data_IF_757629127919
#
_entry.id   IF_757629127919
#
_cell.length_a   1.000
_cell.length_b   1.000
_cell.length_c   1.000
_cell.angle_alpha   90.00
_cell.angle_beta   90.00
_cell.angle_gamma   90.00
#
_symmetry.space_group_name_H-M   'P 1'
#
loop_
_entity.id
_entity.type
_entity.pdbx_description
1 polymer ?
#
# COMPACT_ATOMS: atom_id res chain seq x y z
N UNK A 1 11.39 8.11 0.50
CA UNK A 1 11.22 6.94 1.11
C UNK A 1 10.15 6.93 2.46
N UNK A 2 9.05 6.64 2.13
CA UNK A 2 7.89 6.98 3.17
C UNK A 2 7.67 5.42 4.37
N UNK A 3 7.91 5.94 5.36
CA UNK A 3 7.44 4.70 6.55
C UNK A 3 6.20 5.09 6.98
N UNK A 4 5.59 3.96 7.01
CA UNK A 4 4.30 3.72 7.26
C UNK A 4 4.18 2.80 8.68
N UNK A 5 3.44 3.23 9.96
CA UNK A 5 2.98 2.46 11.18
C UNK A 5 1.90 2.34 11.83
N UNK A 6 1.24 1.68 11.62
CA UNK A 6 0.42 1.06 11.80
C UNK A 6 0.23 -0.14 13.13
N UNK A 7 -0.56 0.35 13.76
CA UNK A 7 -1.33 -0.69 14.95
C UNK A 7 -1.67 -1.54 14.55
N UNK A 8 -1.67 -3.09 15.16
CA UNK A 8 -2.44 -4.56 15.09
C UNK A 8 -2.97 -4.85 16.10
N UNK A 9 -3.90 -5.62 16.20
CA UNK A 9 -4.62 -5.87 17.24
C UNK A 9 -3.95 -7.41 17.70
N UNK A 10 -3.54 -7.83 18.90
CA UNK A 10 -2.45 -9.08 19.32
C UNK A 10 -3.70 -10.42 18.65
N UNK A 11 -4.83 -10.03 19.57
CA UNK A 11 -5.63 -11.69 18.62
C UNK A 11 -5.30 -11.71 17.33
N UNK A 12 -5.25 -11.09 16.21
CA UNK A 12 -5.22 -10.98 14.94
C UNK A 12 -4.00 -11.66 14.38
N UNK A 13 -2.72 -10.86 15.42
CA UNK A 13 -1.27 -11.46 14.91
C UNK A 13 -1.23 -12.88 15.53
N UNK A 14 -1.63 -13.72 16.93
CA UNK A 14 -2.02 -14.69 17.14
C UNK A 14 -2.42 -15.79 15.90
N UNK A 15 -3.74 -15.15 15.63
CA UNK A 15 -4.24 -16.19 14.54
C UNK A 15 -3.62 -16.41 12.91
N UNK A 16 -2.67 -15.22 12.66
CA UNK A 16 -1.72 -15.36 11.77
C UNK A 16 -0.62 -16.23 12.12
N UNK A 17 0.17 -16.09 13.56
CA UNK A 17 1.22 -16.84 14.12
C UNK A 17 0.33 -18.72 14.13
N UNK A 18 -1.07 -18.70 14.29
CA UNK A 18 -1.32 -19.91 14.45
C UNK A 18 -1.51 -20.30 12.75
N UNK A 19 -1.47 -20.09 11.92
CA UNK A 19 -2.30 -19.59 10.36
C UNK A 19 -3.82 -19.76 10.40
N UNK A 20 -4.35 -19.39 11.13
CA UNK A 20 -5.62 -19.51 11.30
C UNK A 20 -6.37 -18.20 10.18
N UNK A 21 -5.47 -16.92 10.07
CA UNK A 21 -5.75 -16.22 8.72
C UNK A 21 -4.64 -16.16 8.29
N UNK A 22 -4.62 -15.92 6.56
CA UNK A 22 -3.57 -15.68 6.12
C UNK A 22 -2.89 -14.38 5.82
N UNK A 23 -1.59 -14.10 5.06
CA UNK A 23 -1.04 -13.10 5.08
C UNK A 23 -1.82 -11.47 4.49
N UNK A 24 -2.39 -12.02 3.58
CA UNK A 24 -3.34 -11.01 2.94
C UNK A 24 -4.20 -10.60 3.81
N UNK A 25 -4.73 -11.70 4.52
CA UNK A 25 -6.18 -11.03 5.47
C UNK A 25 -5.89 -10.47 6.31
N UNK A 26 -4.66 -10.65 7.12
CA UNK A 26 -4.07 -10.01 8.52
C UNK A 26 -3.53 -8.93 7.67
N UNK A 27 -3.23 -8.72 6.84
CA UNK A 27 -2.66 -6.84 6.25
C UNK A 27 -3.84 -6.28 5.98
N UNK A 28 -4.98 -6.98 5.54
CA UNK A 28 -6.30 -6.20 4.92
C UNK A 28 -6.70 -5.96 5.58
N UNK A 29 -7.06 -6.33 7.08
CA UNK A 29 -7.57 -6.38 7.95
C UNK A 29 -6.83 -4.55 8.94
N UNK A 30 -5.48 -4.74 8.65
CA UNK A 30 -4.57 -3.52 9.61
C UNK A 30 -4.74 -2.52 8.57
N UNK A 31 -4.53 -2.84 7.09
CA UNK A 31 -4.32 -1.54 6.28
C UNK A 31 -5.60 -1.04 5.42
N UNK A 32 -6.99 -2.13 5.24
CA UNK A 32 -7.62 -1.46 4.74
C UNK A 32 -8.70 -0.62 5.97
N UNK A 33 -8.22 -0.36 7.29
CA UNK A 33 -8.97 0.53 7.91
C UNK A 33 -8.93 2.22 7.69
N UNK A 34 -10.13 2.81 7.30
CA UNK A 34 -10.08 4.00 7.06
C UNK A 34 -9.12 4.91 6.86
N UNK A 35 -8.51 4.98 8.23
CA UNK A 35 -7.64 5.89 8.66
C UNK A 35 -6.16 5.52 8.31
N UNK A 36 -5.98 4.51 8.17
CA UNK A 36 -4.56 3.48 7.44
C UNK A 36 -4.63 3.89 5.81
N UNK A 37 -5.52 3.46 5.12
CA UNK A 37 -5.91 3.41 3.72
C UNK A 37 -5.60 4.83 3.47
N UNK A 38 -5.98 5.61 4.35
CA UNK A 38 -6.31 7.29 3.70
C UNK A 38 -4.64 7.78 3.95
N UNK A 39 -4.00 7.28 4.86
CA UNK A 39 -2.66 7.87 5.44
C UNK A 39 -1.87 7.08 3.77
N UNK A 40 -2.05 6.14 3.15
CA UNK A 40 -1.41 5.78 2.32
C UNK A 40 -1.66 5.86 0.86
N UNK A 41 -2.76 6.56 0.61
CA UNK A 41 -3.58 7.37 -0.31
C UNK A 41 -3.02 8.47 -0.72
N UNK A 42 -3.30 9.06 0.79
CA UNK A 42 -2.48 10.42 0.74
C UNK A 42 -0.91 10.63 0.31
N UNK A 43 -0.05 9.82 0.70
CA UNK A 43 0.82 9.40 0.12
C UNK A 43 1.46 8.91 -1.45
N UNK A 44 0.60 8.30 -1.55
CA UNK A 44 0.52 7.61 -2.83
C UNK A 44 -0.14 9.10 -4.05
N UNK A 45 -0.76 10.31 -3.72
CA UNK A 45 -1.48 11.17 -4.59
C UNK A 45 -0.15 12.04 -4.11
N UNK A 46 0.41 12.55 -2.91
CA UNK A 46 1.66 13.28 -2.78
C UNK A 46 3.09 12.79 -3.73
N UNK A 47 2.86 11.95 -3.89
CA UNK A 47 3.96 11.47 -5.00
C UNK A 47 3.64 11.63 -6.77
N UNK A 48 2.12 12.21 -6.61
CA UNK A 48 2.11 12.12 -8.27
C UNK A 48 1.61 13.81 -7.88
N UNK A 49 1.40 14.61 -7.04
CA UNK A 49 1.50 16.31 -7.26
C UNK A 49 1.97 16.85 -9.20
N UNK A 50 1.03 16.80 -9.53
CA UNK A 50 0.85 17.37 -11.05
C UNK A 50 0.13 17.62 -11.22
N UNK A 51 0.09 19.38 -11.64
CA UNK A 51 -1.21 20.21 -12.39
C UNK A 51 -2.31 19.94 -13.20
N UNK A 52 -3.31 19.81 -12.03
CA UNK A 52 -4.76 18.80 -12.25
C UNK A 52 -4.73 17.51 -11.76
N UNK A 53 -6.11 17.63 -10.59
CA UNK A 53 -6.19 16.58 -9.50
C UNK A 53 -5.80 14.83 -9.73
N UNK A 54 -5.65 14.49 -9.35
CA UNK A 54 -4.93 13.09 -9.05
C UNK A 54 -6.25 12.54 -7.85
N UNK A 55 -6.63 11.37 -8.34
CA UNK A 55 -7.93 10.34 -7.83
C UNK A 55 -6.91 9.00 -7.90
N UNK A 56 -7.18 8.26 -6.73
CA UNK A 56 -6.69 7.05 -6.59
C UNK A 56 -7.72 6.08 -6.49
N UNK A 57 -8.42 5.03 -7.05
CA UNK A 57 -9.64 4.19 -6.92
C UNK A 57 -8.80 3.22 -6.83
N UNK A 58 -9.68 1.69 -6.54
CA UNK A 58 -9.93 0.36 -6.88
C UNK A 58 -8.16 0.60 -5.71
N UNK A 59 -8.12 0.74 -4.44
CA UNK A 59 -6.89 0.43 -3.89
C UNK A 59 -7.27 -1.00 -3.14
N UNK A 60 -6.45 -2.31 -3.45
CA UNK A 60 -6.27 -3.00 -3.23
C UNK A 60 -4.99 -4.26 -2.59
N UNK A 61 -5.02 -5.24 -1.87
CA UNK A 61 -4.05 -5.59 -1.42
C UNK A 61 -4.09 -7.19 -2.23
N UNK A 62 -3.17 -7.41 -3.42
CA UNK A 62 -3.46 -8.40 -4.25
C UNK A 62 -2.72 -9.66 -3.52
N UNK A 63 -1.52 -9.64 -3.19
CA UNK A 63 -0.85 -10.55 -2.62
C UNK A 63 -0.28 -9.92 -1.81
N UNK A 64 0.33 -10.70 -0.96
CA UNK A 64 0.95 -10.83 0.94
C UNK A 64 1.80 -12.46 1.36
N UNK A 65 3.17 -11.64 1.40
CA UNK A 65 3.91 -12.72 1.89
C UNK A 65 4.91 -12.33 3.00
N UNK A 66 4.55 -13.44 4.30
CA UNK A 66 5.15 -12.96 5.57
C UNK A 66 6.15 -13.86 6.08
N UNK A 67 7.57 -13.88 6.11
CA UNK A 67 7.93 -14.90 6.93
C UNK A 67 8.49 -14.38 8.30
N UNK A 68 7.82 -15.41 9.22
CA UNK A 68 7.41 -15.42 10.95
C UNK A 68 8.99 -15.18 11.31
N UNK A 69 9.84 -16.09 10.70
CA UNK A 69 11.56 -16.00 11.22
C UNK A 69 11.94 -15.02 11.09
N UNK A 70 11.84 -14.22 9.90
CA UNK A 70 12.52 -12.88 10.01
C UNK A 70 11.54 -11.36 10.39
N UNK A 71 10.10 -12.01 10.70
CA UNK A 71 9.26 -11.04 10.87
C UNK A 71 9.08 -9.72 9.99
N UNK A 72 9.71 -10.21 8.91
CA UNK A 72 9.53 -9.47 7.45
C UNK A 72 8.62 -9.69 6.18
N UNK A 73 8.29 -8.71 5.47
CA UNK A 73 7.46 -9.30 4.64
C UNK A 73 7.19 -8.55 3.26
N UNK A 74 6.64 -8.99 2.01
CA UNK A 74 6.01 -8.01 1.20
C UNK A 74 4.75 -8.25 0.99
N UNK A 75 4.39 -6.47 0.50
CA UNK A 75 2.31 -6.87 0.56
C UNK A 75 2.22 -6.06 -1.16
N UNK A 76 1.71 -6.79 -1.72
CA UNK A 76 2.01 -6.16 -3.14
C UNK A 76 0.23 -5.42 -3.06
N UNK A 77 0.53 -3.80 -3.22
CA UNK A 77 -0.93 -3.25 -3.48
C UNK A 77 -1.49 -3.06 -5.24
N UNK A 78 -2.43 -2.77 -5.73
CA UNK A 78 -2.96 -2.55 -6.41
C UNK A 78 -3.87 -1.37 -6.91
N UNK A 79 -3.64 -0.30 -7.31
CA UNK A 79 -4.97 1.17 -7.26
C UNK A 79 -4.87 1.60 -8.36
N UNK A 80 -5.76 2.29 -8.86
CA UNK A 80 -5.56 2.87 -10.35
C UNK A 80 -5.38 4.55 -9.98
N UNK A 81 -4.70 4.92 -10.66
CA UNK A 81 -4.71 6.84 -10.55
C UNK A 81 -5.45 7.48 -11.89
N UNK A 82 -6.61 8.20 -11.35
CA UNK A 82 -7.46 9.23 -12.29
C UNK A 82 -6.61 10.01 -12.31
N UNK A 83 -6.40 11.13 -13.40
CA UNK A 83 -5.70 12.46 -13.55
C UNK A 83 -6.81 13.15 -14.22
N UNK A 84 -7.11 14.06 -13.93
CA UNK A 84 -8.17 15.53 -14.33
C UNK A 84 -7.37 16.38 -14.94
N UNK A 85 -7.33 16.37 -16.16
CA UNK A 85 -6.47 17.57 -16.76
C UNK A 85 -7.66 18.67 -17.16
N UNK A 86 -7.67 19.92 -16.15
CA UNK A 86 -8.95 21.02 -16.43
C UNK A 86 -8.64 21.70 -17.64
N UNK A 87 -8.50 21.30 -18.50
CA UNK A 87 -8.24 22.07 -19.59
C UNK A 87 -8.90 21.26 -21.04
N UNK A 88 -9.14 20.03 -20.99
CA UNK A 88 -9.17 18.91 -21.65
C UNK A 88 -10.13 18.14 -21.81
N UNK A 89 -10.94 18.04 -20.59
CA UNK A 89 -11.45 16.58 -20.23
C UNK A 89 -11.08 15.40 -20.97
N UNK A 90 -9.72 14.89 -20.81
CA UNK A 90 -9.16 13.85 -20.51
C UNK A 90 -8.79 13.42 -19.66
N UNK A 91 -9.50 12.34 -19.30
CA UNK A 91 -9.23 11.45 -18.25
C UNK A 91 -8.15 10.58 -18.31
N UNK A 92 -7.28 10.20 -17.87
CA UNK A 92 -6.06 9.12 -18.04
C UNK A 92 -6.46 8.50 -16.45
N UNK A 93 -6.20 7.06 -16.90
CA UNK A 93 -6.46 6.08 -15.88
C UNK A 93 -5.26 5.27 -15.80
N UNK A 94 -4.27 5.07 -15.01
CA UNK A 94 -3.15 4.20 -15.06
C UNK A 94 -3.96 3.28 -13.73
N UNK A 95 -3.91 1.87 -14.11
CA UNK A 95 -3.77 0.94 -13.57
C UNK A 95 -1.97 0.81 -13.15
N UNK A 96 -1.71 0.98 -11.51
CA UNK A 96 -0.40 0.64 -10.99
C UNK A 96 -0.45 -0.81 -10.08
N UNK A 97 0.87 -1.07 -10.02
CA UNK A 97 0.85 -2.46 -8.85
C UNK A 97 2.39 -2.25 -8.94
N UNK A 98 2.15 -2.22 -7.48
CA UNK A 98 3.38 -1.81 -6.15
C UNK A 98 3.50 -2.89 -5.23
N UNK A 99 4.84 -3.64 -5.33
CA UNK A 99 5.51 -4.41 -4.10
C UNK A 99 5.97 -3.66 -2.93
N UNK A 100 5.62 -3.49 -1.77
CA UNK A 100 6.38 -2.46 -0.26
C UNK A 100 6.81 -4.10 0.59
N UNK A 101 7.94 -3.57 0.93
CA UNK A 101 8.44 -4.55 1.97
C UNK A 101 7.82 -4.03 3.62
N UNK A 102 7.64 -4.78 3.92
CA UNK A 102 7.02 -4.76 5.58
C UNK A 102 7.62 -5.32 6.62
N UNK A 103 7.50 -4.99 8.04
CA UNK A 103 8.17 -5.98 8.61
C UNK A 103 6.88 -5.62 10.35
N UNK A 104 6.84 -6.81 10.85
CA UNK A 104 6.01 -7.16 11.92
C UNK A 104 7.02 -6.79 13.38
N UNK A 105 6.79 -5.48 13.82
CA UNK A 105 7.28 -5.34 15.66
C UNK A 105 6.29 -6.01 16.31
N UNK A 106 5.96 -7.27 16.90
CA UNK A 106 5.40 -7.66 18.16
C UNK A 106 5.40 -7.52 19.21
N UNK A 107 6.69 -6.98 19.84
CA UNK A 107 6.68 -6.43 20.91
C UNK A 107 5.99 -5.14 21.17
N UNK A 108 5.92 -4.11 20.25
CA UNK A 108 5.28 -2.83 20.15
C UNK A 108 3.53 -3.09 19.19
N UNK A 109 3.29 -4.71 19.24
CA UNK A 109 2.51 -4.32 17.91
C UNK A 109 1.87 -3.51 16.59
N UNK A 110 3.31 -3.31 16.07
CA UNK A 110 3.77 -2.45 15.35
C UNK A 110 3.58 -3.13 13.71
N UNK A 111 2.52 -3.12 12.40
CA UNK A 111 3.26 -2.97 11.64
C UNK A 111 3.88 -2.07 10.86
N UNK A 112 5.06 -2.07 10.10
CA UNK A 112 5.83 -1.12 9.58
C UNK A 112 6.08 -1.46 8.32
N UNK A 113 5.32 -0.66 7.74
CA UNK A 113 5.63 -0.84 5.93
C UNK A 113 6.28 0.46 5.54
N UNK A 114 7.43 0.02 4.60
CA UNK A 114 8.36 0.41 3.75
C UNK A 114 8.14 1.20 2.22
N UNK A 115 7.37 2.23 2.21
CA UNK A 115 6.85 2.26 0.82
C UNK A 115 8.90 2.61 -0.35
N UNK A 116 8.48 2.35 -0.96
CA UNK A 116 9.70 2.46 -1.99
C UNK A 116 9.72 4.22 -2.60
N UNK A 117 11.16 4.32 -2.38
CA UNK A 117 10.87 5.66 -3.31
C UNK A 117 10.02 5.65 -4.25
N UNK A 118 9.02 5.90 -4.86
CA UNK A 118 8.48 6.56 -6.20
C UNK A 118 9.03 7.47 -6.95
N UNK A 119 10.38 6.92 -7.11
CA UNK A 119 11.10 7.66 -7.99
C UNK A 119 10.55 7.43 -9.62
N UNK A 120 9.80 8.99 -10.24
CA UNK A 120 8.90 9.03 -10.72
C UNK A 120 8.88 7.94 -11.96
N UNK A 121 8.34 6.84 -12.20
CA UNK A 121 8.25 5.72 -13.58
C UNK A 121 7.57 6.47 -14.45
N UNK A 122 8.16 7.10 -14.76
CA UNK A 122 8.00 8.06 -16.38
C UNK A 122 7.21 7.09 -17.26
N UNK A 123 5.88 7.12 -17.68
CA UNK A 123 5.26 6.32 -18.62
C UNK A 123 6.35 6.31 -20.16
N UNK A 124 7.89 5.91 -19.64
CA UNK A 124 9.06 5.81 -20.90
C UNK A 124 9.17 4.45 -21.14
N UNK A 125 8.85 3.34 -21.04
CA UNK A 125 8.78 2.10 -21.65
C UNK A 125 8.05 1.89 -22.85
N UNK A 126 8.06 2.49 -23.69
CA UNK A 126 7.33 2.61 -25.02
C UNK A 126 8.53 1.43 -25.59
N UNK A 127 8.17 0.18 -25.84
CA UNK A 127 9.09 -0.74 -26.99
C UNK A 127 8.35 -1.31 -27.73
#
# INVERSE_FOLDING_TARGET
MAVFKFGFDEKEYQRLQSGEINDKDFLNNVINTEANRKSIIEQLLSYHEVEGGIEVKGFDITEATYNPSTQNGKVTLTYTRNYFYTCSDIKKNYADKETWAFKIDADNRLLIIDAPDLEVLSPGDEF
#
